data_IF_011987193596
#
_entry.id   IF_011987193596
#
_cell.length_a   1.000
_cell.length_b   1.000
_cell.length_c   1.000
_cell.angle_alpha   90.00
_cell.angle_beta   90.00
_cell.angle_gamma   90.00
#
_symmetry.space_group_name_H-M   'P 1'
#
loop_
_entity.id
_entity.type
_entity.pdbx_description
1 polymer ?
#
# COMPACT_ATOMS: atom_id res chain seq x y z
N UNK A 1 -10.64 2.86 2.98
CA UNK A 1 -10.17 2.52 4.00
C UNK A 1 -10.09 1.03 4.24
N UNK A 2 -8.62 0.93 4.53
CA UNK A 2 -7.68 -0.72 4.76
C UNK A 2 -8.66 -1.29 5.82
N UNK A 3 -9.02 -2.79 5.89
CA UNK A 3 -10.32 -2.95 7.03
C UNK A 3 -9.62 -2.38 8.31
N UNK A 4 -10.58 -1.99 8.85
CA UNK A 4 -11.00 -1.77 9.89
C UNK A 4 -12.41 -1.35 10.37
N UNK A 5 -12.99 -2.06 11.10
CA UNK A 5 -14.64 -2.32 11.35
C UNK A 5 -15.12 -1.21 12.31
N UNK A 6 -15.22 -0.32 11.79
CA UNK A 6 -15.50 0.66 12.13
C UNK A 6 -15.98 2.04 11.39
N UNK A 7 -16.88 2.80 11.40
CA UNK A 7 -17.64 4.18 10.62
C UNK A 7 -16.74 5.31 10.94
N UNK A 8 -15.87 4.92 12.24
CA UNK A 8 -15.14 6.58 13.18
C UNK A 8 -13.55 6.33 12.70
N UNK A 9 -13.00 5.59 12.23
CA UNK A 9 -11.88 5.47 11.62
C UNK A 9 -11.37 6.08 10.68
N UNK A 10 -10.52 7.24 11.10
CA UNK A 10 -10.08 8.21 9.96
C UNK A 10 -8.38 8.06 9.95
N UNK A 11 -7.91 7.45 8.97
CA UNK A 11 -6.39 7.45 8.42
C UNK A 11 -5.84 8.18 7.81
N UNK A 12 -4.94 9.30 7.46
CA UNK A 12 -4.45 10.09 6.38
C UNK A 12 -3.43 9.19 5.64
N UNK A 13 -3.52 8.98 3.89
CA UNK A 13 -2.83 8.41 3.25
C UNK A 13 -1.38 8.56 3.74
N UNK A 14 -0.48 9.66 4.21
CA UNK A 14 0.84 9.80 4.47
C UNK A 14 1.22 8.99 5.53
N UNK A 15 0.39 8.65 6.84
CA UNK A 15 0.32 7.71 7.36
C UNK A 15 0.56 6.35 6.76
N UNK A 16 0.18 5.87 6.37
CA UNK A 16 -0.36 4.64 5.44
C UNK A 16 0.86 4.34 5.13
N UNK A 17 1.73 5.48 4.34
CA UNK A 17 2.57 5.31 3.56
C UNK A 17 3.69 4.80 4.16
N UNK A 18 4.25 5.60 4.98
CA UNK A 18 4.81 5.28 6.37
C UNK A 18 5.03 3.97 7.08
N UNK A 19 3.54 3.46 7.28
CA UNK A 19 3.67 1.84 8.18
C UNK A 19 3.94 1.07 6.73
N UNK A 20 3.78 1.29 5.23
CA UNK A 20 3.86 0.63 4.02
C UNK A 20 5.64 0.56 4.15
N UNK A 21 5.78 1.88 4.23
CA UNK A 21 7.75 1.79 4.00
C UNK A 21 8.14 1.58 4.92
N UNK A 22 8.25 1.20 6.27
CA UNK A 22 8.68 0.65 7.56
C UNK A 22 8.79 -1.05 7.10
N UNK A 23 7.81 -1.31 6.62
CA UNK A 23 7.49 -2.78 6.79
C UNK A 23 8.43 -3.62 5.44
N UNK A 24 8.41 -2.54 4.24
CA UNK A 24 9.55 -2.90 3.27
C UNK A 24 10.89 -2.45 3.80
N UNK A 25 11.31 -1.89 4.68
CA UNK A 25 12.70 -1.49 4.93
C UNK A 25 12.77 -2.34 6.35
N UNK A 26 12.41 -3.54 6.23
CA UNK A 26 12.20 -4.25 8.08
C UNK A 26 12.54 -4.05 9.13
N UNK A 27 11.60 -3.20 8.95
CA UNK A 27 10.95 -2.97 10.23
C UNK A 27 11.23 -1.05 10.87
N UNK A 28 11.84 -0.67 10.21
CA UNK A 28 12.64 0.85 10.37
C UNK A 28 12.25 1.90 8.93
N UNK A 29 11.58 2.51 9.57
CA UNK A 29 11.45 3.81 8.77
C UNK A 29 12.23 4.86 8.16
N UNK A 30 12.71 4.77 6.87
CA UNK A 30 13.34 6.47 6.86
C UNK A 30 12.54 6.88 6.68
N UNK A 31 12.37 8.47 7.05
CA UNK A 31 11.33 9.37 7.40
C UNK A 31 11.16 10.23 5.57
N UNK A 32 9.94 10.35 5.08
CA UNK A 32 9.83 11.04 3.83
C UNK A 32 10.10 12.56 4.56
N UNK A 33 10.64 12.46 3.03
CA UNK A 33 10.49 14.38 3.00
C UNK A 33 10.65 14.92 1.33
N UNK A 34 10.08 15.96 1.08
CA UNK A 34 10.01 16.56 0.14
C UNK A 34 11.14 17.52 -0.05
N UNK A 35 12.42 17.55 0.67
CA UNK A 35 13.32 18.40 0.39
C UNK A 35 14.45 17.85 0.22
N UNK A 36 14.15 16.33 -0.28
CA UNK A 36 15.51 15.11 -0.36
C UNK A 36 15.49 14.27 0.59
N UNK A 37 16.79 13.77 0.86
CA UNK A 37 17.00 12.19 1.76
C UNK A 37 16.54 12.97 3.03
N UNK A 38 15.87 11.98 4.11
CA UNK A 38 15.94 11.98 5.21
C UNK A 38 16.71 11.71 6.26
N UNK A 39 17.91 11.95 6.87
CA UNK A 39 18.38 11.54 7.73
C UNK A 39 18.15 10.79 8.92
N UNK A 40 16.67 11.33 9.13
CA UNK A 40 15.61 10.55 10.51
C UNK A 40 14.97 9.49 10.00
N UNK A 41 15.38 8.38 11.03
CA UNK A 41 14.81 7.05 11.33
C UNK A 41 13.88 6.73 12.24
N UNK A 42 12.89 5.70 12.02
CA UNK A 42 11.82 5.66 12.95
C UNK A 42 11.58 4.33 13.18
N UNK A 43 11.78 3.62 14.03
CA UNK A 43 11.88 2.24 14.00
C UNK A 43 10.27 1.63 14.42
N UNK A 44 9.52 1.27 13.64
CA UNK A 44 8.05 1.26 13.82
C UNK A 44 8.21 -0.73 14.25
N UNK A 45 8.74 -1.30 13.98
CA UNK A 45 8.42 -2.48 14.15
C UNK A 45 9.60 -3.70 14.06
N UNK A 46 10.13 -4.58 14.64
CA UNK A 46 10.50 -5.96 14.86
C UNK A 46 10.83 -6.17 13.35
N UNK A 47 12.22 -6.14 12.90
CA UNK A 47 12.55 -7.00 11.93
C UNK A 47 11.59 -8.23 11.15
N UNK A 48 11.57 -9.20 12.41
CA UNK A 48 10.73 -10.45 12.24
C UNK A 48 9.29 -10.09 12.03
N UNK A 49 8.62 -9.15 12.58
CA UNK A 49 7.52 -8.64 12.28
C UNK A 49 7.25 -8.05 11.05
N UNK A 50 8.21 -7.14 10.27
CA UNK A 50 8.24 -6.60 9.14
C UNK A 50 8.03 -7.35 8.12
N UNK A 51 9.36 -8.79 8.23
CA UNK A 51 9.46 -9.82 7.68
C UNK A 51 8.39 -10.18 7.46
N UNK A 52 7.39 -10.91 8.20
CA UNK A 52 6.29 -11.47 8.65
C UNK A 52 5.01 -10.80 7.55
N UNK A 53 4.88 -9.50 8.23
CA UNK A 53 3.55 -8.73 7.54
C UNK A 53 4.16 -8.73 6.09
N UNK A 54 5.53 -8.67 5.67
CA UNK A 54 5.48 -8.29 4.39
C UNK A 54 5.04 -9.97 3.34
N UNK A 55 5.68 -10.48 3.95
CA UNK A 55 5.39 -12.16 3.30
C UNK A 55 3.34 -12.37 3.48
N UNK A 56 2.90 -11.72 4.50
CA UNK A 56 1.37 -12.09 4.31
C UNK A 56 0.83 -10.88 2.91
N UNK A 57 1.43 -9.87 3.27
CA UNK A 57 1.04 -8.39 2.07
C UNK A 57 1.39 -9.42 0.38
N UNK A 58 2.91 -9.89 0.34
CA UNK A 58 2.70 -10.53 -1.29
C UNK A 58 2.13 -11.64 -1.32
N UNK A 59 1.64 -12.76 -0.37
CA UNK A 59 0.98 -13.62 -0.37
C UNK A 59 -0.48 -13.60 -0.84
N UNK A 60 -1.20 -12.07 0.05
CA UNK A 60 -2.60 -11.81 -0.46
C UNK A 60 -2.63 -11.13 -2.36
N UNK A 61 -1.19 -10.84 -2.65
CA UNK A 61 -1.22 -10.18 -3.98
C UNK A 61 -1.29 -11.43 -4.96
N UNK A 62 -0.91 -12.26 -4.69
CA UNK A 62 -0.11 -13.33 -5.39
C UNK A 62 -0.77 -14.33 -5.80
N UNK A 63 -2.21 -14.29 -4.19
CA UNK A 63 -3.22 -15.79 -4.79
C UNK A 63 -4.29 -14.88 -4.55
N UNK A 64 -5.01 -14.04 -3.58
CA UNK A 64 -5.93 -13.07 -4.11
C UNK A 64 -6.30 -12.66 -5.11
N UNK A 65 -5.76 -11.71 -5.66
CA UNK A 65 -5.92 -10.59 -6.09
C UNK A 65 -5.68 -11.53 -8.01
N UNK A 66 -4.70 -12.48 -7.80
CA UNK A 66 -4.44 -12.96 -9.35
C UNK A 66 -3.53 -13.06 -10.17
N UNK A 67 -2.50 -13.42 -10.47
CA UNK A 67 -1.11 -13.49 -10.96
C UNK A 67 -1.29 -12.38 -11.80
N UNK A 68 -2.04 -12.09 -12.92
CA UNK A 68 -2.27 -11.11 -14.15
C UNK A 68 -2.72 -10.30 -13.39
N UNK A 69 -3.24 -9.54 -12.69
CA UNK A 69 -3.45 -8.13 -11.63
C UNK A 69 -2.03 -7.17 -12.08
N UNK A 70 -1.21 -7.57 -11.62
CA UNK A 70 -0.20 -6.58 -11.63
C UNK A 70 0.99 -7.32 -12.66
N UNK A 71 1.24 -7.85 -13.85
CA UNK A 71 1.72 -8.50 -14.70
C UNK A 71 3.08 -7.60 -14.49
N UNK A 72 4.31 -8.52 -14.79
CA UNK A 72 5.72 -7.82 -14.46
C UNK A 72 6.11 -7.27 -13.23
N UNK A 73 4.56 -7.00 -12.18
CA UNK A 73 5.29 -6.78 -10.70
C UNK A 73 5.77 -7.33 -9.66
N UNK A 74 6.79 -7.36 -8.73
CA UNK A 74 6.32 -8.21 -7.99
C UNK A 74 6.03 -7.06 -6.40
N UNK A 75 4.62 -6.93 -5.69
CA UNK A 75 4.24 -6.48 -4.87
C UNK A 75 3.86 -6.91 -3.83
N UNK A 76 4.19 -6.37 -2.65
CA UNK A 76 3.61 -6.70 -1.24
C UNK A 76 2.52 -5.53 -1.07
N UNK A 77 1.49 -5.44 -1.09
CA UNK A 77 0.13 -4.70 -0.92
C UNK A 77 -0.91 -4.88 -0.15
N UNK A 78 -1.56 -4.00 0.23
CA UNK A 78 -3.05 -4.67 0.80
C UNK A 78 -4.39 -3.73 -0.22
N UNK A 79 -5.45 -4.22 -0.20
CA UNK A 79 -6.64 -3.74 -0.68
C UNK A 79 -7.38 -3.41 0.39
N UNK A 80 -8.16 -2.62 0.44
CA UNK A 80 -9.16 -1.83 1.36
C UNK A 80 -10.30 -1.16 -0.11
N UNK A 81 -11.70 -0.95 0.76
CA UNK A 81 -13.09 -0.51 0.70
C UNK A 81 -13.66 -0.12 1.96
N UNK A 82 -13.48 1.63 2.07
CA UNK A 82 -14.54 1.91 2.58
C UNK A 82 -16.17 2.17 2.34
N UNK A 83 -16.83 2.18 3.39
CA UNK A 83 -18.22 2.45 3.06
C UNK A 83 -18.24 4.15 3.77
N UNK A 84 -19.28 4.88 3.03
CA UNK A 84 -18.94 6.14 2.88
C UNK A 84 -20.79 6.69 3.76
N UNK A 85 -21.50 5.78 3.88
CA UNK A 85 -22.85 5.75 3.39
C UNK A 85 -23.55 5.44 2.95
N UNK A 86 -25.09 5.45 3.60
CA UNK A 86 -26.26 4.66 2.18
C UNK A 86 -25.48 5.59 0.82
N UNK A 87 -25.98 4.64 -0.27
CA UNK A 87 -26.02 5.60 -1.50
C UNK A 87 -25.09 6.06 -1.95
N UNK A 88 -23.37 5.80 -1.26
CA UNK A 88 -22.50 6.64 -2.05
C UNK A 88 -21.73 5.35 -2.20
N UNK A 89 -20.74 5.71 -3.42
CA UNK A 89 -19.99 4.77 -3.75
C UNK A 89 -18.65 4.31 -2.53
N UNK A 90 -18.03 3.28 -1.98
CA UNK A 90 -17.02 3.80 -1.28
C UNK A 90 -16.12 3.90 -1.55
N UNK A 91 -14.78 4.13 -0.88
CA UNK A 91 -13.53 4.28 -1.36
C UNK A 91 -12.67 3.31 -1.57
N UNK A 92 -11.98 3.31 -2.51
CA UNK A 92 -11.11 2.59 -2.90
C UNK A 92 -9.63 2.65 -2.29
N UNK A 93 -9.23 1.92 -1.75
CA UNK A 93 -7.27 1.57 -1.53
C UNK A 93 -6.89 0.88 -1.85
N UNK A 94 -5.16 1.34 -1.97
CA UNK A 94 -4.65 0.26 -2.10
C UNK A 94 -3.24 1.05 -1.61
N UNK A 95 -2.60 -0.36 -0.95
CA UNK A 95 -0.78 0.42 -0.35
C UNK A 95 -0.39 -0.91 -0.49
N UNK A 96 0.79 -0.49 -0.65
CA UNK A 96 2.21 -1.51 -1.06
C UNK A 96 3.55 -1.14 -1.32
N UNK A 97 4.12 -2.02 -1.56
CA UNK A 97 5.49 -1.91 -2.17
C UNK A 97 5.99 -2.91 -3.40
N UNK A 98 7.17 -2.48 -3.78
CA UNK A 98 7.56 -3.17 -4.83
C UNK A 98 8.44 -3.93 -3.92
N UNK A 99 8.52 -5.41 -4.66
CA UNK A 99 9.85 -6.19 -4.15
C UNK A 99 10.81 -6.38 -4.94
N UNK A 100 11.34 -4.99 -5.44
CA UNK A 100 12.22 -4.81 -6.71
C UNK A 100 13.46 -3.69 -5.58
N UNK A 101 15.04 -4.48 -5.58
CA UNK A 101 15.72 -3.13 -5.12
C UNK A 101 15.75 -2.53 -6.71
N UNK A 102 16.15 -2.37 -7.60
CA UNK A 102 16.58 -1.31 -8.44
C UNK A 102 14.94 -0.47 -8.32
N UNK A 103 13.98 -0.77 -7.99
CA UNK A 103 13.20 0.38 -7.59
C UNK A 103 11.85 0.22 -6.44
N UNK A 104 12.68 0.48 -5.67
CA UNK A 104 12.23 0.32 -4.14
C UNK A 104 10.90 1.13 -3.77
N UNK A 105 10.08 1.23 -5.03
CA UNK A 105 8.88 2.28 -4.41
C UNK A 105 7.91 1.83 -3.58
N UNK A 106 7.32 2.67 -2.46
CA UNK A 106 6.73 2.06 -1.87
C UNK A 106 5.10 3.11 -2.04
N UNK A 107 3.57 3.29 -2.13
CA UNK A 107 2.55 3.80 -2.63
C UNK A 107 1.62 3.37 -1.68
N UNK A 108 0.89 4.53 -1.84
CA UNK A 108 -0.61 4.80 -1.33
C UNK A 108 -1.22 5.30 -2.50
N UNK A 109 -2.90 4.26 -3.35
CA UNK A 109 -3.71 4.55 -3.67
C UNK A 109 -4.96 5.02 -3.09
N UNK A 110 -5.56 5.95 -2.74
CA UNK A 110 -7.03 6.66 -2.60
C UNK A 110 -7.48 6.86 -3.56
N UNK A 111 -9.17 6.20 -4.41
CA UNK A 111 -9.84 7.19 -4.87
C UNK A 111 -10.73 7.04 -4.31
N UNK A 112 -11.65 8.58 -3.76
CA UNK A 112 -12.38 8.75 -3.33
C UNK A 112 -13.70 8.67 -4.17
N UNK A 113 -14.51 8.04 -3.21
CA UNK A 113 -16.11 7.65 -4.19
C UNK A 113 -15.83 6.29 -5.32
N UNK A 114 -14.67 5.35 -5.16
CA UNK A 114 -14.29 4.88 -6.68
C UNK A 114 -14.46 3.27 -6.46
N UNK A 115 -15.61 3.07 -5.36
CA UNK A 115 -16.05 2.00 -4.94
C UNK A 115 -14.76 1.09 -4.24
N UNK A 116 -14.26 -0.52 -5.69
CA UNK A 116 -13.64 -1.06 -4.58
C UNK A 116 -12.29 -1.13 -4.54
N UNK A 117 -11.60 -1.63 -3.95
CA UNK A 117 -10.23 -1.15 -3.62
C UNK A 117 -9.45 -1.94 -5.05
N UNK A 118 -9.40 -3.04 -5.51
CA UNK A 118 -8.59 -3.74 -6.19
C UNK A 118 -9.08 -3.25 -7.39
N UNK A 119 -11.03 -2.98 -7.80
CA UNK A 119 -11.01 -2.62 -9.20
C UNK A 119 -10.99 -1.24 -9.42
N UNK A 120 -10.82 -0.13 -8.84
CA UNK A 120 -10.72 1.54 -8.61
C UNK A 120 -8.92 1.61 -8.57
N UNK A 121 -8.61 1.56 -7.47
CA UNK A 121 -7.37 1.85 -6.48
C UNK A 121 -6.07 0.87 -7.39
N UNK A 122 -6.33 -0.27 -7.39
CA UNK A 122 -5.27 -1.52 -7.73
C UNK A 122 -5.57 -0.91 -9.23
N UNK A 123 -5.93 -0.90 -10.12
CA UNK A 123 -6.00 -0.52 -11.63
C UNK A 123 -4.87 0.95 -11.67
N UNK A 124 -5.24 1.72 -10.99
CA UNK A 124 -4.48 3.32 -10.76
C UNK A 124 -3.31 2.90 -10.32
N UNK A 125 -2.77 1.84 -9.23
CA UNK A 125 -1.83 1.68 -8.92
C UNK A 125 -0.58 0.71 -10.09
N UNK A 126 -1.67 -0.12 -11.03
CA UNK A 126 -0.92 -1.24 -12.10
C UNK A 126 -0.24 -0.30 -12.82
N UNK A 127 -0.91 0.94 -13.49
CA UNK A 127 -0.62 1.78 -14.76
C UNK A 127 0.86 2.78 -13.78
N UNK A 128 0.12 2.97 -12.92
CA UNK A 128 1.56 4.04 -12.09
C UNK A 128 2.76 3.23 -12.34
N UNK A 129 2.58 2.04 -11.38
CA UNK A 129 4.26 1.37 -11.13
C UNK A 129 4.11 0.78 -12.29
N UNK A 130 3.77 0.58 -13.59
CA UNK A 130 4.77 -0.35 -14.85
C UNK A 130 5.29 0.90 -15.34
N UNK A 131 4.65 2.18 -15.31
CA UNK A 131 5.10 3.10 -15.81
C UNK A 131 6.41 4.03 -15.09
N UNK A 132 6.91 3.72 -13.93
CA UNK A 132 7.72 3.96 -13.08
C UNK A 132 8.87 2.94 -13.08
N UNK A 133 8.54 1.87 -13.39
CA UNK A 133 9.64 0.35 -13.28
C UNK A 133 10.17 0.23 -14.85
N UNK A 134 10.09 1.41 -15.84
CA UNK A 134 10.37 1.10 -17.25
C UNK A 134 11.53 2.04 -17.37
#
# INVERSE_FOLDING_TARGET
MLLFNGLDDLVCPYSMLRVVSAIANGGTLNEPSMLGASENKTTLLSSSTATKIASMMNYNVTYKYGKSTFSGLDISGKTGTAEVGKGQASHGWFVGFLNDEEHPYAFVVLVEHGGSGLGAAGAVANTVLNYAVK
#
